data_IF_747699996863
#
_entry.id   IF_747699996863
#
_cell.length_a   1.000
_cell.length_b   1.000
_cell.length_c   1.000
_cell.angle_alpha   90.00
_cell.angle_beta   90.00
_cell.angle_gamma   90.00
#
_symmetry.space_group_name_H-M   'P 1'
#
loop_
_entity.id
_entity.type
_entity.pdbx_description
1 polymer ?
#
# COMPACT_ATOMS: atom_id res chain seq x y z
N UNK A 1 8.71 -0.93 -8.08
CA UNK A 1 7.04 -1.31 -8.10
C UNK A 1 6.62 -3.38 -8.73
N UNK A 2 6.14 -4.05 -7.50
CA UNK A 2 6.47 -5.26 -7.91
C UNK A 2 4.95 -5.12 -8.54
N UNK A 3 5.12 -5.54 -10.01
CA UNK A 3 3.76 -6.29 -10.68
C UNK A 3 3.24 -7.36 -10.62
N UNK A 4 2.39 -7.35 -9.85
CA UNK A 4 1.96 -8.57 -9.52
C UNK A 4 1.17 -9.10 -10.92
N UNK A 5 2.19 -10.26 -11.18
CA UNK A 5 2.27 -11.39 -12.30
C UNK A 5 0.86 -12.06 -12.45
N UNK A 6 -0.45 -11.11 -13.04
CA UNK A 6 -1.47 -11.74 -13.82
C UNK A 6 -1.39 -12.58 -14.66
N UNK A 7 -1.27 -13.53 -14.58
CA UNK A 7 -1.53 -14.76 -15.59
C UNK A 7 -2.79 -14.61 -16.41
N UNK A 8 -2.93 -14.86 -17.69
CA UNK A 8 -4.30 -14.74 -18.56
C UNK A 8 -5.05 -15.61 -17.87
N UNK A 9 -6.35 -15.31 -17.44
CA UNK A 9 -6.73 -15.82 -17.20
C UNK A 9 -7.65 -16.93 -18.18
N UNK A 10 -7.40 -18.49 -18.71
CA UNK A 10 -7.72 -18.44 -20.02
C UNK A 10 -9.09 -19.24 -19.27
N UNK A 11 -10.46 -18.70 -20.28
CA UNK A 11 -11.58 -18.91 -20.03
C UNK A 11 -12.66 -20.61 -20.10
N UNK A 12 -11.52 -21.31 -20.43
CA UNK A 12 -11.54 -22.56 -20.81
C UNK A 12 -11.17 -23.50 -19.54
N UNK A 13 -10.68 -22.99 -18.58
CA UNK A 13 -10.20 -23.54 -17.64
C UNK A 13 -11.13 -24.19 -16.36
N UNK A 14 -11.22 -25.52 -15.92
CA UNK A 14 -11.84 -25.60 -14.96
C UNK A 14 -11.92 -25.17 -13.38
N UNK A 15 -12.65 -24.41 -13.21
CA UNK A 15 -12.01 -23.49 -11.77
C UNK A 15 -11.85 -24.68 -10.92
N UNK A 16 -10.45 -24.91 -10.54
CA UNK A 16 -10.12 -25.61 -9.46
C UNK A 16 -10.69 -25.16 -7.77
N UNK A 17 -11.04 -25.72 -7.36
CA UNK A 17 -11.71 -25.56 -5.96
C UNK A 17 -10.50 -24.97 -5.15
N UNK A 18 -9.51 -25.36 -5.41
CA UNK A 18 -8.33 -25.62 -4.35
C UNK A 18 -7.48 -23.96 -4.62
N UNK A 19 -7.57 -23.37 -5.63
CA UNK A 19 -7.13 -22.03 -6.06
C UNK A 19 -8.09 -21.44 -5.34
N UNK A 20 -9.34 -21.52 -5.44
CA UNK A 20 -10.50 -20.28 -4.49
C UNK A 20 -9.92 -20.21 -3.30
N UNK A 21 -9.81 -21.49 -2.63
CA UNK A 21 -9.57 -21.47 -0.86
C UNK A 21 -7.85 -20.71 -0.58
N UNK A 22 -6.63 -20.93 -1.53
CA UNK A 22 -5.59 -20.07 -1.64
C UNK A 22 -6.13 -18.62 -1.73
N UNK A 23 -6.81 -18.13 -3.09
CA UNK A 23 -7.29 -16.85 -2.65
C UNK A 23 -7.72 -16.15 -2.14
N UNK A 24 -8.64 -17.02 -0.90
CA UNK A 24 -9.51 -16.48 0.28
C UNK A 24 -8.40 -16.15 1.14
N UNK A 25 -7.69 -17.33 1.54
CA UNK A 25 -6.45 -16.90 2.62
C UNK A 25 -5.76 -16.16 2.47
N UNK A 26 -5.26 -15.74 0.92
CA UNK A 26 -4.04 -14.72 0.76
C UNK A 26 -4.97 -13.27 1.42
N UNK A 27 -6.33 -13.24 1.19
CA UNK A 27 -6.93 -12.22 1.10
C UNK A 27 -7.39 -11.75 2.67
N UNK A 28 -7.42 -12.65 3.35
CA UNK A 28 -7.73 -12.36 4.81
C UNK A 28 -6.19 -12.35 5.42
N UNK A 29 -5.27 -12.92 5.12
CA UNK A 29 -3.44 -12.08 5.65
C UNK A 29 -3.73 -10.97 5.07
N UNK A 30 -4.18 -10.07 3.90
CA UNK A 30 -3.45 -8.93 3.55
C UNK A 30 -4.33 -7.90 4.41
N UNK A 31 -5.61 -8.44 4.40
CA UNK A 31 -6.37 -7.46 5.36
C UNK A 31 -5.80 -7.31 7.11
N UNK A 32 -5.56 -8.15 7.44
CA UNK A 32 -5.03 -8.62 8.99
C UNK A 32 -3.73 -7.85 9.07
N UNK A 33 -2.82 -7.56 7.85
CA UNK A 33 -1.24 -7.54 7.96
C UNK A 33 -1.07 -5.90 7.98
N UNK A 34 -2.16 -5.57 7.58
CA UNK A 34 -2.02 -4.04 7.43
C UNK A 34 -2.78 -2.71 8.54
N UNK A 35 -2.22 -2.61 9.52
CA UNK A 35 -2.79 -1.38 10.14
C UNK A 35 -2.65 -0.32 9.25
N UNK A 36 -4.05 0.06 9.55
CA UNK A 36 -4.15 1.28 7.84
C UNK A 36 -2.96 2.31 8.08
N UNK A 37 -2.63 1.98 7.05
CA UNK A 37 -1.20 3.18 7.00
C UNK A 37 -0.96 3.62 8.35
N UNK A 38 0.27 2.65 9.30
CA UNK A 38 0.60 3.83 10.02
C UNK A 38 0.78 5.18 10.15
N UNK A 39 0.12 5.79 10.80
CA UNK A 39 -0.23 7.36 10.44
C UNK A 39 0.61 8.15 9.92
N UNK A 40 0.40 8.92 8.82
CA UNK A 40 1.42 9.97 8.35
C UNK A 40 2.05 10.95 9.65
N UNK A 41 3.59 10.28 9.80
CA UNK A 41 4.26 11.25 10.92
C UNK A 41 4.09 12.27 10.55
N UNK A 42 3.07 13.56 11.21
CA UNK A 42 3.15 14.69 10.73
C UNK A 42 3.96 15.65 11.49
N UNK A 43 5.30 14.91 11.86
CA UNK A 43 6.28 15.91 12.53
C UNK A 43 7.20 17.06 11.14
N UNK A 44 6.58 17.83 11.13
CA UNK A 44 7.63 19.00 10.31
C UNK A 44 8.69 18.98 11.45
N UNK A 45 10.19 18.70 10.45
CA UNK A 45 11.02 19.09 11.88
C UNK A 45 10.89 20.47 11.65
N UNK A 46 11.56 21.11 12.94
CA UNK A 46 11.58 22.17 13.55
C UNK A 46 12.17 23.11 12.02
N UNK A 47 11.83 24.51 11.41
CA UNK A 47 12.10 25.24 10.42
C UNK A 47 13.18 25.36 10.40
N UNK A 48 13.77 25.09 9.10
CA UNK A 48 15.32 25.31 8.76
C UNK A 48 15.54 26.85 8.59
N UNK A 49 16.79 27.21 8.73
CA UNK A 49 17.76 28.69 8.62
C UNK A 49 16.65 29.14 7.67
N UNK A 50 17.16 28.33 6.26
CA UNK A 50 16.20 28.70 4.96
C UNK A 50 15.03 29.27 5.31
N UNK A 51 14.23 28.90 6.02
CA UNK A 51 13.05 28.72 6.08
C UNK A 51 12.42 30.49 6.72
N UNK A 52 13.34 30.36 7.64
CA UNK A 52 13.76 32.36 8.70
C UNK A 52 13.48 33.27 7.43
N UNK A 53 13.84 33.18 6.56
CA UNK A 53 14.21 34.68 5.47
C UNK A 53 12.54 34.90 4.84
N UNK A 54 11.80 34.23 4.95
CA UNK A 54 10.41 34.64 4.26
C UNK A 54 9.50 35.39 5.16
N UNK A 55 9.68 35.45 6.49
CA UNK A 55 9.31 36.07 7.48
C UNK A 55 9.36 37.40 7.64
N UNK A 56 10.45 37.96 7.21
CA UNK A 56 11.65 39.12 7.24
C UNK A 56 11.16 40.14 6.23
N UNK A 57 10.69 39.88 5.29
CA UNK A 57 10.08 40.80 4.11
C UNK A 57 8.74 41.16 4.23
N UNK A 58 7.97 41.34 5.01
CA UNK A 58 6.50 42.31 5.49
C UNK A 58 7.15 44.07 5.39
#
# INVERSE_FOLDING_TARGET
MAEAGTKPKNPNKPKDPEKKKLDDDLEAGLEESFPGSDPVSVTQPSPSRHDEDSRRKG
#
